data_IF_904939495672
#
_entry.id   IF_904939495672
#
_cell.length_a   1.000
_cell.length_b   1.000
_cell.length_c   1.000
_cell.angle_alpha   90.00
_cell.angle_beta   90.00
_cell.angle_gamma   90.00
#
_symmetry.space_group_name_H-M   'P 1'
#
loop_
_entity.id
_entity.type
_entity.pdbx_description
1 polymer ?
#
# COMPACT_ATOMS: atom_id res chain seq x y z
N UNK A 1 8.42 -10.52 -2.16
CA UNK A 1 8.79 -9.01 -2.51
C UNK A 1 7.50 -8.31 -2.47
N UNK A 2 6.24 -9.07 -2.17
CA UNK A 2 5.07 -8.69 -2.44
C UNK A 2 4.72 -7.84 -1.36
N UNK A 3 5.37 -8.13 0.21
CA UNK A 3 4.91 -7.70 1.08
C UNK A 3 5.39 -6.25 1.13
N UNK A 4 6.98 -5.84 0.49
CA UNK A 4 7.49 -4.99 -0.18
C UNK A 4 7.00 -3.51 -0.55
N UNK A 5 6.41 -4.36 -2.32
CA UNK A 5 5.85 -3.63 -2.84
C UNK A 5 4.53 -3.14 -2.38
N UNK A 6 3.58 -3.89 -0.97
CA UNK A 6 2.45 -3.27 -0.66
C UNK A 6 3.37 -2.29 0.34
N UNK A 7 3.80 -2.34 1.18
CA UNK A 7 4.57 -1.75 2.06
C UNK A 7 4.92 -0.31 1.36
N UNK A 8 5.47 -0.21 0.23
CA UNK A 8 6.06 0.52 -0.25
C UNK A 8 4.75 1.67 -0.74
N UNK A 9 3.69 1.10 -1.71
CA UNK A 9 2.35 1.90 -2.01
C UNK A 9 1.67 2.23 -0.87
N UNK A 10 1.56 1.81 0.32
CA UNK A 10 1.19 2.07 1.65
C UNK A 10 1.95 3.55 1.94
N UNK A 11 3.09 3.48 1.59
CA UNK A 11 3.75 5.10 1.93
C UNK A 11 3.81 6.22 1.11
N UNK A 12 2.85 6.04 -0.19
CA UNK A 12 2.45 6.72 -1.20
C UNK A 12 1.32 7.15 -0.89
N UNK A 13 0.34 6.67 -0.60
CA UNK A 13 -1.02 6.51 -0.45
C UNK A 13 -2.05 5.61 0.72
N UNK A 14 -3.05 6.08 0.75
CA UNK A 14 -4.27 5.40 2.11
C UNK A 14 -4.71 4.37 0.82
N UNK A 15 -4.38 3.05 0.91
CA UNK A 15 -4.69 1.90 0.05
C UNK A 15 -5.84 0.60 0.68
N UNK A 16 -6.92 0.63 0.41
CA UNK A 16 -7.59 -0.83 0.11
C UNK A 16 -7.46 -2.33 -0.54
N UNK A 17 -7.42 -2.65 0.38
CA UNK A 17 -7.36 -4.64 -0.08
C UNK A 17 -7.35 -4.87 -1.76
N UNK A 18 -8.57 -3.95 -2.04
CA UNK A 18 -8.97 -4.32 -3.12
C UNK A 18 -7.87 -3.36 -4.58
N UNK A 19 -7.67 -1.99 -4.05
CA UNK A 19 -6.95 -0.75 -5.19
C UNK A 19 -5.54 -1.82 -5.00
N UNK A 20 -5.07 -2.51 -4.12
CA UNK A 20 -3.72 -3.48 -3.10
C UNK A 20 -3.56 -4.38 -4.68
N UNK A 21 -4.93 -5.16 -4.66
CA UNK A 21 -4.97 -6.46 -5.37
C UNK A 21 -5.04 -5.75 -6.73
N UNK A 22 -5.32 -4.64 -7.33
CA UNK A 22 -5.80 -4.20 -8.55
C UNK A 22 -4.53 -3.70 -8.92
N UNK A 23 -3.44 -2.55 -8.18
CA UNK A 23 -2.14 -2.38 -8.34
C UNK A 23 -1.14 -3.58 -8.66
N UNK A 24 -0.81 -4.25 -7.56
CA UNK A 24 0.00 -5.54 -7.58
C UNK A 24 -0.55 -6.78 -7.95
N UNK A 25 -1.61 -6.94 -8.81
CA UNK A 25 -2.01 -8.33 -9.31
C UNK A 25 -2.04 -9.53 -8.92
N UNK A 26 -2.00 -8.76 -7.44
CA UNK A 26 -2.51 -10.43 -6.76
C UNK A 26 -3.53 -10.51 -6.32
N UNK A 27 -3.95 -11.80 -5.87
CA UNK A 27 -5.31 -12.29 -5.04
C UNK A 27 -5.75 -11.49 -3.98
N UNK A 28 -7.19 -10.91 -3.87
CA UNK A 28 -7.00 -10.16 -2.49
C UNK A 28 -7.16 -11.20 -1.56
N UNK A 29 -7.02 -12.67 -1.69
CA UNK A 29 -6.69 -13.12 -0.64
C UNK A 29 -5.13 -12.73 0.11
N UNK A 30 -4.38 -13.35 -0.69
CA UNK A 30 -3.31 -13.03 -0.20
C UNK A 30 -2.65 -11.80 0.07
N UNK A 31 -3.13 -10.62 -0.57
CA UNK A 31 -3.07 -8.86 0.00
C UNK A 31 -3.26 -9.23 1.06
N UNK A 32 -4.77 -9.93 1.84
CA UNK A 32 -5.40 -10.11 3.06
C UNK A 32 -4.17 -10.13 4.34
N UNK A 33 -3.70 -11.61 3.39
CA UNK A 33 -2.67 -12.22 4.51
C UNK A 33 -1.60 -11.16 4.66
N UNK A 34 -0.79 -10.42 3.54
CA UNK A 34 0.40 -9.92 3.68
C UNK A 34 -0.09 -8.63 4.34
N UNK A 35 -0.98 -8.17 4.25
CA UNK A 35 -1.84 -6.95 4.81
C UNK A 35 -1.26 -7.22 6.90
N UNK A 36 -2.28 -8.38 7.25
CA UNK A 36 -2.50 -9.08 8.18
C UNK A 36 -0.82 -9.10 8.98
N UNK A 37 -0.15 -9.38 8.51
CA UNK A 37 1.40 -9.64 8.79
C UNK A 37 2.37 -7.92 9.01
N UNK A 38 1.98 -7.32 7.94
CA UNK A 38 2.73 -6.12 8.05
C UNK A 38 1.86 -5.28 9.04
N UNK A 39 0.46 -5.33 9.54
CA UNK A 39 0.03 -5.24 10.77
C UNK A 39 0.39 -5.21 12.10
N UNK A 40 0.25 -6.44 11.80
CA UNK A 40 1.25 -7.30 13.23
C UNK A 40 2.40 -7.10 13.38
N UNK A 41 3.37 -6.71 12.41
CA UNK A 41 4.82 -6.10 12.76
C UNK A 41 4.55 -4.77 12.91
N UNK A 42 3.60 -4.01 13.03
CA UNK A 42 3.57 -2.60 12.79
C UNK A 42 4.41 -1.77 11.70
N UNK A 43 4.20 -2.16 10.74
CA UNK A 43 4.82 -1.36 9.39
C UNK A 43 3.46 -1.24 8.92
N UNK A 44 2.23 -1.19 9.26
CA UNK A 44 1.25 -0.59 8.47
C UNK A 44 -0.09 -0.35 9.67
N UNK A 45 -1.05 0.44 9.41
CA UNK A 45 -2.23 1.09 10.40
C UNK A 45 -3.49 0.82 9.38
N UNK A 46 -4.34 0.70 9.93
CA UNK A 46 -5.80 1.21 9.74
C UNK A 46 -6.35 2.04 9.91
N UNK A 47 -7.04 3.09 8.99
CA UNK A 47 -7.87 4.28 8.99
C UNK A 47 -9.62 3.29 9.62
N UNK A 48 -9.65 3.51 10.99
CA UNK A 48 -11.33 2.89 10.97
C UNK A 48 -11.91 3.77 10.71
N UNK A 49 -11.97 4.72 10.63
CA UNK A 49 -12.70 5.88 10.90
C UNK A 49 -13.57 6.21 9.00
N UNK A 50 -13.05 5.15 8.45
CA UNK A 50 -13.46 5.21 6.84
C UNK A 50 -14.51 3.83 6.48
N UNK A 51 -15.52 4.08 6.07
CA UNK A 51 -16.48 2.76 6.00
C UNK A 51 -15.47 1.62 5.13
N UNK A 52 -14.42 1.41 4.62
CA UNK A 52 -13.40 0.70 3.87
C UNK A 52 -12.43 0.66 5.04
N UNK A 53 -11.43 -0.42 5.15
CA UNK A 53 -10.41 -0.09 5.99
C UNK A 53 -9.10 -0.06 5.11
N UNK A 54 -9.04 1.04 5.45
CA UNK A 54 -7.96 1.68 4.54
C UNK A 54 -6.40 1.84 5.26
N UNK A 55 -5.39 1.11 4.31
CA UNK A 55 -4.02 1.01 4.93
C UNK A 55 -2.73 1.72 4.77
N UNK A 56 -2.11 2.53 5.41
CA UNK A 56 -1.35 3.58 5.53
C UNK A 56 0.28 3.16 5.65
N UNK A 57 1.29 3.38 5.86
CA UNK A 57 2.42 3.00 6.40
C UNK A 57 2.48 3.84 7.25
N UNK A 58 2.63 2.87 8.87
CA UNK A 58 3.39 3.46 9.81
C UNK A 58 4.37 4.39 9.80
N UNK A 59 4.34 5.82 10.06
CA UNK A 59 4.83 6.83 9.91
C UNK A 59 5.64 7.34 11.73
N UNK A 60 5.41 6.90 12.19
CA UNK A 60 5.61 7.44 13.57
C UNK A 60 5.67 6.35 14.98
N UNK A 61 6.06 6.11 15.65
CA UNK A 61 6.54 5.46 16.89
C UNK A 61 7.73 4.40 16.79
N UNK A 62 8.21 3.34 17.44
CA UNK A 62 9.20 2.37 17.92
C UNK A 62 9.53 1.98 16.93
N UNK A 63 8.91 1.71 15.35
CA UNK A 63 9.22 0.83 14.52
C UNK A 63 9.10 1.54 13.00
N UNK A 64 8.41 3.29 13.05
CA UNK A 64 8.05 3.90 11.68
C UNK A 64 9.23 4.25 10.81
N UNK A 65 10.38 4.54 11.68
CA UNK A 65 11.87 4.84 10.75
C UNK A 65 12.30 3.62 10.48
N UNK A 66 12.15 2.44 10.71
CA UNK A 66 12.13 0.78 10.08
C UNK A 66 11.42 0.61 9.01
N UNK A 67 10.40 1.23 8.68
CA UNK A 67 8.99 0.91 8.01
C UNK A 67 10.06 1.92 6.58
N UNK A 68 10.20 2.83 6.67
CA UNK A 68 10.67 4.15 6.03
C UNK A 68 11.75 3.80 5.54
N UNK A 69 12.53 3.43 6.60
CA UNK A 69 14.35 2.66 6.16
C UNK A 69 13.85 1.60 5.09
N UNK A 70 13.09 0.68 5.17
CA UNK A 70 12.76 -0.35 4.20
C UNK A 70 12.10 -0.23 2.73
N UNK A 71 11.32 1.18 3.01
CA UNK A 71 10.78 1.80 1.60
C UNK A 71 12.38 2.26 0.86
N UNK A 72 12.68 3.09 1.34
CA UNK A 72 14.04 4.44 1.27
C UNK A 72 15.22 3.10 0.13
N UNK A 73 15.16 1.77 1.14
CA UNK A 73 16.03 1.17 0.39
C UNK A 73 15.12 -0.33 -0.95
N UNK A 74 14.10 0.18 -1.11
CA UNK A 74 13.70 -0.54 -2.38
C UNK A 74 14.52 -0.67 -3.60
N UNK A 75 14.88 -0.86 -4.25
CA UNK A 75 15.31 -0.65 -5.56
C UNK A 75 14.91 -0.25 -6.18
N UNK A 76 14.59 0.97 -6.30
CA UNK A 76 13.27 1.43 -7.08
C UNK A 76 13.33 1.52 -8.55
N UNK A 77 14.44 0.76 -9.41
CA UNK A 77 14.44 0.25 -10.91
C UNK A 77 13.65 -1.14 -10.95
N UNK A 78 13.75 -1.79 -9.98
CA UNK A 78 12.64 -2.95 -10.43
C UNK A 78 11.39 -2.96 -11.06
N UNK A 79 11.13 -3.27 -12.32
CA UNK A 79 10.07 -2.59 -13.14
C UNK A 79 8.89 -3.14 -12.63
N UNK A 80 8.62 -4.00 -11.52
CA UNK A 80 6.99 -4.07 -11.07
C UNK A 80 7.04 -3.17 -9.93
N UNK A 81 7.87 -2.32 -9.12
CA UNK A 81 7.52 -1.24 -8.40
C UNK A 81 7.26 0.36 -9.33
N UNK A 82 7.77 -0.13 -10.26
CA UNK A 82 7.72 1.30 -11.35
C UNK A 82 6.32 1.32 -12.07
N UNK A 83 5.98 -0.47 -12.53
CA UNK A 83 4.70 -0.22 -12.74
C UNK A 83 3.53 -0.07 -11.97
N UNK A 84 3.25 -0.34 -10.76
CA UNK A 84 2.96 -0.60 -9.77
C UNK A 84 2.12 1.49 -8.98
N UNK A 85 3.63 1.68 -9.55
CA UNK A 85 3.19 3.44 -8.88
C UNK A 85 2.53 3.94 -10.37
N UNK A 86 2.76 3.80 -10.97
CA UNK A 86 1.73 4.32 -12.31
C UNK A 86 0.46 3.96 -12.16
N UNK A 87 0.11 2.25 -11.90
CA UNK A 87 -0.88 2.13 -11.45
C UNK A 87 -1.59 2.99 -10.37
N UNK A 88 -0.88 3.04 -9.13
CA UNK A 88 -1.30 3.79 -8.22
C UNK A 88 -1.78 5.31 -9.04
N UNK A 89 -0.93 6.11 -9.39
CA UNK A 89 -0.81 7.53 -10.10
C UNK A 89 -2.56 7.34 -11.21
N UNK A 90 -3.03 5.93 -11.44
CA UNK A 90 -4.11 6.14 -12.26
C UNK A 90 -5.39 5.98 -11.60
N UNK A 91 -5.09 4.97 -10.45
CA UNK A 91 -6.11 4.47 -9.56
C UNK A 91 -6.25 6.64 -8.80
N UNK A 92 -5.69 7.13 -8.38
CA UNK A 92 -5.87 8.27 -7.81
C UNK A 92 -6.53 9.11 -8.65
N UNK A 93 -5.69 9.28 -9.70
CA UNK A 93 -6.56 10.23 -10.83
C UNK A 93 -8.16 9.67 -10.93
N UNK A 94 -8.94 8.53 -10.58
CA UNK A 94 -10.25 8.33 -10.70
C UNK A 94 -10.76 8.93 -9.91
N UNK A 95 -10.11 8.52 -8.76
CA UNK A 95 -10.68 8.91 -7.43
C UNK A 95 -10.70 10.42 -6.74
N UNK A 96 -9.68 11.19 -7.68
CA UNK A 96 -10.23 12.74 -7.93
C UNK A 96 -11.34 12.83 -8.97
N UNK A 97 -11.20 12.45 -10.06
CA UNK A 97 -12.76 12.51 -10.85
C UNK A 97 -14.00 12.01 -11.18
N UNK A 98 -13.65 11.69 -9.66
CA UNK A 98 -15.23 11.44 -9.16
C UNK A 98 -16.11 10.25 -9.89
N UNK A 99 -16.89 9.30 -9.46
CA UNK A 99 -17.50 8.23 -10.17
C UNK A 99 -18.53 9.32 -11.20
N UNK A 100 -18.68 8.68 -12.50
CA UNK A 100 -20.12 9.15 -13.60
C UNK A 100 -21.34 9.34 -12.98
N UNK A 101 -21.75 10.65 -13.11
CA UNK A 101 -23.09 11.08 -12.66
C UNK A 101 -24.04 9.86 -13.02
#
# INVERSE_FOLDING_TARGET
LDRLRILGLCAHADLTVGELADITSLPREQVRRHVRRLVRANFLCCNEQRPQSSYHMQAGGKDGGLAQLVVDLLPHDDGHHKRDLQRLEAIQDARLKGPPA
#
